data_IF_921529651882
#
_entry.id   IF_921529651882
#
_cell.length_a   1.000
_cell.length_b   1.000
_cell.length_c   1.000
_cell.angle_alpha   90.00
_cell.angle_beta   90.00
_cell.angle_gamma   90.00
#
_symmetry.space_group_name_H-M   'P 1'
#
loop_
_entity.id
_entity.type
_entity.pdbx_description
1 polymer ?
#
# COMPACT_ATOMS: atom_id res chain seq x y z
N UNK A 1 48.85 -33.23 12.73
CA UNK A 1 48.26 -34.59 13.09
C UNK A 1 47.34 -34.63 12.15
N UNK A 2 47.77 -35.29 11.21
CA UNK A 2 46.63 -35.82 9.91
C UNK A 2 45.34 -36.75 10.43
N UNK A 3 43.98 -36.73 10.42
CA UNK A 3 43.12 -37.33 10.15
C UNK A 3 42.17 -36.99 9.02
N UNK A 4 42.25 -37.45 7.77
CA UNK A 4 41.64 -38.48 6.96
C UNK A 4 40.64 -38.56 6.95
N UNK A 5 40.01 -38.38 5.18
CA UNK A 5 38.22 -38.29 4.72
C UNK A 5 38.23 -39.29 4.76
N UNK A 6 36.75 -39.86 4.89
CA UNK A 6 36.11 -40.98 4.01
C UNK A 6 34.26 -40.47 3.26
N UNK A 7 33.92 -39.77 2.60
CA UNK A 7 32.66 -39.67 2.04
C UNK A 7 31.60 -41.17 1.98
N UNK A 8 30.81 -40.90 2.43
CA UNK A 8 29.71 -42.45 1.92
C UNK A 8 28.67 -41.70 1.30
N UNK A 9 28.78 -41.76 -0.38
CA UNK A 9 28.17 -42.18 -1.30
C UNK A 9 26.57 -43.35 -0.58
N UNK A 10 25.29 -43.00 -1.08
CA UNK A 10 25.00 -43.51 -1.21
C UNK A 10 23.28 -43.33 -1.89
N UNK A 11 23.22 -43.85 -3.51
CA UNK A 11 22.44 -43.65 -4.08
C UNK A 11 21.45 -44.60 -3.97
N UNK A 12 19.86 -44.26 -3.97
CA UNK A 12 18.65 -45.72 -4.39
C UNK A 12 17.85 -45.11 -4.95
N UNK A 13 17.13 -45.50 -5.51
CA UNK A 13 16.56 -45.40 -7.34
C UNK A 13 15.22 -46.00 -7.08
N UNK A 14 14.04 -45.01 -7.22
CA UNK A 14 12.74 -45.66 -8.10
C UNK A 14 11.93 -45.73 -6.88
N UNK A 15 10.59 -45.46 -7.40
CA UNK A 15 9.44 -45.79 -7.31
C UNK A 15 8.50 -45.25 -7.99
N UNK A 16 7.92 -45.13 -9.11
CA UNK A 16 6.72 -44.46 -9.79
C UNK A 16 5.60 -45.66 -9.37
N UNK A 17 4.16 -45.50 -8.63
CA UNK A 17 3.45 -46.59 -8.65
C UNK A 17 2.00 -45.77 -9.05
N UNK A 18 1.66 -45.92 -10.13
CA UNK A 18 0.40 -45.62 -11.22
C UNK A 18 -0.52 -46.66 -10.74
N UNK A 19 -1.98 -46.18 -10.33
CA UNK A 19 -3.18 -47.13 -10.05
C UNK A 19 -4.16 -45.92 -10.49
N UNK A 20 -4.63 -46.31 -11.54
CA UNK A 20 -5.80 -46.02 -12.65
C UNK A 20 -6.65 -47.11 -12.62
N UNK A 21 -8.11 -46.69 -11.85
CA UNK A 21 -9.16 -47.71 -11.91
C UNK A 21 -10.28 -46.41 -12.37
N UNK A 22 -11.63 -46.85 -12.89
CA UNK A 22 -12.02 -47.72 -13.69
C UNK A 22 -13.53 -47.74 -14.28
N UNK A 23 -14.01 -47.32 -15.24
CA UNK A 23 -14.83 -47.11 -15.63
C UNK A 23 -16.39 -47.93 -15.21
N UNK A 24 -17.96 -47.16 -15.05
CA UNK A 24 -18.86 -47.82 -15.57
C UNK A 24 -19.33 -46.32 -16.87
N UNK A 25 -19.97 -47.03 -18.15
CA UNK A 25 -20.58 -46.20 -19.14
C UNK A 25 -22.08 -46.52 -19.14
N UNK A 26 -22.42 -45.57 -19.57
CA UNK A 26 -23.58 -45.67 -20.86
C UNK A 26 -23.99 -44.35 -21.38
N UNK A 27 -23.91 -43.96 -22.60
CA UNK A 27 -24.64 -42.65 -23.06
C UNK A 27 -26.10 -42.79 -23.71
N UNK A 28 -26.82 -41.78 -24.12
CA UNK A 28 -26.58 -40.91 -25.34
C UNK A 28 -26.96 -39.67 -24.94
N UNK A 29 -25.60 -38.99 -25.81
CA UNK A 29 -26.25 -37.64 -26.86
C UNK A 29 -27.54 -36.88 -26.84
N UNK A 30 -28.04 -35.79 -26.26
CA UNK A 30 -28.06 -34.36 -27.24
C UNK A 30 -28.65 -33.40 -26.91
N UNK A 31 -27.78 -31.81 -26.86
CA UNK A 31 -28.03 -31.12 -26.89
C UNK A 31 -29.51 -29.96 -26.25
N UNK A 32 -29.09 -29.16 -25.40
CA UNK A 32 -29.22 -27.76 -25.83
C UNK A 32 -28.41 -27.08 -24.55
N UNK A 33 -27.97 -25.75 -25.44
CA UNK A 33 -27.91 -24.83 -24.76
C UNK A 33 -28.17 -24.35 -23.49
N UNK A 34 -27.48 -23.28 -22.69
CA UNK A 34 -28.10 -22.67 -22.05
C UNK A 34 -27.86 -23.05 -20.02
N UNK A 35 -26.34 -23.21 -20.13
CA UNK A 35 -26.30 -23.43 -18.34
C UNK A 35 -25.58 -22.23 -17.84
N UNK A 36 -26.13 -21.14 -17.10
CA UNK A 36 -25.97 -20.23 -16.43
C UNK A 36 -25.08 -20.98 -15.42
N UNK A 37 -23.75 -21.21 -15.46
CA UNK A 37 -23.02 -21.17 -14.66
C UNK A 37 -21.53 -20.46 -14.49
N UNK A 38 -20.74 -19.51 -13.82
CA UNK A 38 -20.71 -19.59 -12.51
C UNK A 38 -20.41 -18.39 -11.84
N UNK A 39 -20.53 -18.25 -11.27
CA UNK A 39 -19.97 -17.37 -9.61
C UNK A 39 -19.14 -17.69 -8.96
N UNK A 40 -17.79 -17.47 -9.94
CA UNK A 40 -16.28 -17.69 -9.31
C UNK A 40 -16.01 -15.95 -8.76
N UNK A 41 -16.18 -15.84 -7.84
CA UNK A 41 -15.96 -14.69 -6.73
C UNK A 41 -14.53 -14.68 -7.17
N UNK A 42 -13.34 -14.24 -7.58
CA UNK A 42 -12.44 -13.55 -6.85
C UNK A 42 -12.39 -12.21 -7.45
N UNK A 43 -12.70 -11.04 -6.92
CA UNK A 43 -12.68 -9.61 -7.00
C UNK A 43 -11.05 -9.45 -6.63
N UNK A 44 -10.38 -8.71 -7.73
CA UNK A 44 -9.04 -8.20 -7.87
C UNK A 44 -9.94 -6.52 -6.97
N UNK A 45 -9.25 -6.51 -5.81
CA UNK A 45 -9.82 -4.45 -5.65
C UNK A 45 -9.20 -3.89 -6.80
N UNK A 46 -10.24 -3.26 -6.64
CA UNK A 46 -9.89 -2.26 -8.19
C UNK A 46 -9.14 -1.16 -7.55
N UNK A 47 -7.45 -1.54 -8.67
CA UNK A 47 -6.77 -0.84 -8.03
C UNK A 47 -7.08 0.60 -9.34
N UNK A 48 -6.84 1.97 -8.48
CA UNK A 48 -6.83 3.08 -9.55
C UNK A 48 -5.66 4.11 -8.83
N UNK A 49 -4.84 4.66 -10.06
CA UNK A 49 -3.74 5.20 -10.24
C UNK A 49 -3.97 6.73 -10.26
N UNK A 50 -3.03 7.47 -9.41
CA UNK A 50 -2.97 8.77 -10.12
C UNK A 50 -1.86 9.70 -9.92
N UNK A 51 -1.04 10.52 -10.52
CA UNK A 51 0.04 11.46 -10.90
C UNK A 51 0.39 10.12 -11.91
N UNK A 52 1.93 10.55 -11.56
CA UNK A 52 2.84 9.27 -12.40
C UNK A 52 2.46 7.72 -12.48
N UNK A 53 2.61 7.05 -13.35
CA UNK A 53 2.47 6.02 -13.49
C UNK A 53 3.84 5.04 -12.46
N UNK A 54 3.16 4.44 -11.23
CA UNK A 54 3.55 3.90 -10.38
C UNK A 54 4.11 2.09 -10.04
N UNK A 55 4.42 1.56 -9.63
CA UNK A 55 4.63 0.13 -9.04
C UNK A 55 4.41 -0.07 -7.94
N UNK A 56 4.05 -0.79 -7.31
CA UNK A 56 3.93 -1.09 -6.03
C UNK A 56 5.09 -1.90 -5.22
N UNK A 57 5.69 -2.81 -6.55
CA UNK A 57 6.86 -3.26 -6.26
C UNK A 57 8.22 -2.51 -4.98
N UNK A 58 8.56 -2.82 -4.61
CA UNK A 58 9.70 -2.39 -3.35
C UNK A 58 9.52 -1.30 -2.38
N UNK A 59 7.95 -1.10 -2.28
CA UNK A 59 7.41 -0.35 -1.09
C UNK A 59 7.60 -0.64 -0.04
N UNK A 60 8.26 0.24 0.80
CA UNK A 60 8.75 0.18 2.31
C UNK A 60 7.31 0.46 3.26
N UNK A 61 7.91 0.20 4.65
CA UNK A 61 6.53 0.59 5.56
C UNK A 61 6.62 1.82 5.74
N UNK A 62 5.54 2.98 6.58
CA UNK A 62 6.23 4.07 7.51
C UNK A 62 7.05 3.51 8.40
N UNK A 63 7.09 3.09 8.87
CA UNK A 63 8.22 2.56 9.87
C UNK A 63 9.39 2.72 9.29
N UNK A 64 9.88 2.26 8.47
CA UNK A 64 11.43 1.87 7.57
C UNK A 64 11.55 3.22 7.04
N UNK A 65 10.84 4.52 6.85
CA UNK A 65 10.93 5.37 5.95
C UNK A 65 11.03 6.63 7.40
N UNK A 66 10.22 6.24 8.84
CA UNK A 66 10.74 6.86 9.36
C UNK A 66 12.53 6.89 10.10
N UNK A 67 12.39 5.52 10.41
CA UNK A 67 14.15 4.89 10.82
C UNK A 67 14.93 5.82 9.77
N UNK A 68 14.65 5.25 8.58
CA UNK A 68 15.56 6.40 7.70
C UNK A 68 15.84 7.83 7.51
N UNK A 69 14.63 8.61 7.94
CA UNK A 69 14.53 9.83 8.20
C UNK A 69 14.76 10.56 9.37
N UNK A 70 15.10 9.40 10.55
CA UNK A 70 15.94 8.98 11.71
C UNK A 70 17.61 10.23 11.50
N UNK A 71 17.70 9.42 10.32
CA UNK A 71 19.66 9.68 10.39
C UNK A 71 19.79 10.65 8.74
N UNK A 72 18.32 10.88 7.95
CA UNK A 72 18.43 12.03 6.83
C UNK A 72 17.43 13.15 7.24
N UNK A 73 17.59 14.16 6.72
CA UNK A 73 16.69 15.38 6.62
C UNK A 73 15.68 14.97 5.41
N UNK A 74 16.01 14.40 4.43
CA UNK A 74 15.22 13.89 3.50
C UNK A 74 15.85 12.59 2.66
N UNK A 75 14.39 11.81 2.32
CA UNK A 75 14.68 10.76 0.86
C UNK A 75 13.98 10.81 0.15
N UNK A 76 14.91 10.95 -1.28
CA UNK A 76 14.63 10.78 -2.57
C UNK A 76 14.21 9.84 -3.30
N UNK A 77 13.16 9.58 -4.17
CA UNK A 77 12.23 8.09 -4.69
C UNK A 77 12.12 7.60 -4.07
N UNK A 78 11.56 7.22 -3.18
CA UNK A 78 10.95 6.06 -1.98
C UNK A 78 9.67 5.49 -2.70
N UNK A 79 9.34 4.63 -2.36
CA UNK A 79 7.93 4.01 -2.11
C UNK A 79 7.58 3.41 -0.66
N UNK A 80 6.43 3.98 -0.48
CA UNK A 80 5.65 3.50 0.60
C UNK A 80 4.43 2.66 0.73
N UNK A 81 3.99 2.39 1.64
CA UNK A 81 2.57 1.28 1.30
C UNK A 81 1.73 1.65 3.12
N UNK A 82 0.98 2.37 3.20
CA UNK A 82 -0.04 1.83 4.16
C UNK A 82 -1.20 2.32 3.96
N UNK A 83 -2.43 2.09 5.23
CA UNK A 83 -3.49 2.75 4.83
C UNK A 83 -3.80 3.95 5.55
N UNK A 84 -4.84 4.80 4.45
CA UNK A 84 -5.20 6.42 4.46
C UNK A 84 -5.86 6.77 5.61
N UNK A 85 -5.35 7.55 6.69
CA UNK A 85 -6.10 7.51 7.58
C UNK A 85 -7.28 8.95 7.12
N UNK A 86 -6.99 9.67 6.78
CA UNK A 86 -7.90 11.01 6.55
C UNK A 86 -7.40 11.60 5.06
N UNK A 87 -7.97 12.31 4.25
CA UNK A 87 -8.23 13.11 2.97
C UNK A 87 -8.63 14.19 2.95
N UNK A 88 -8.03 15.28 2.54
CA UNK A 88 -8.95 16.54 2.01
C UNK A 88 -10.23 16.30 1.92
N UNK A 89 -11.24 16.75 2.48
CA UNK A 89 -12.49 16.63 2.45
C UNK A 89 -13.08 17.98 1.39
N UNK A 90 -12.17 19.09 0.89
CA UNK A 90 -12.44 20.20 -0.19
C UNK A 90 -12.36 19.24 -1.36
N UNK A 91 -11.32 18.63 -1.61
CA UNK A 91 -10.93 18.74 -3.19
C UNK A 91 -9.47 17.18 -3.24
N UNK A 92 -9.12 16.72 -2.40
CA UNK A 92 -8.61 15.75 -1.97
C UNK A 92 -7.22 15.81 -2.51
N UNK A 93 -6.83 17.08 -2.43
CA UNK A 93 -4.94 17.45 -2.66
C UNK A 93 -4.32 16.91 -1.75
N UNK A 94 -4.74 16.41 -0.58
CA UNK A 94 -3.74 15.78 0.72
C UNK A 94 -4.26 14.71 1.39
N UNK A 95 -3.54 14.04 1.63
CA UNK A 95 -4.27 13.00 2.12
C UNK A 95 -3.25 12.18 3.78
N UNK A 96 -3.20 11.61 4.95
CA UNK A 96 -2.71 10.85 5.82
C UNK A 96 -2.64 9.93 5.68
N UNK A 97 -1.24 9.05 6.01
CA UNK A 97 -1.07 7.81 6.15
C UNK A 97 -0.73 7.56 7.35
N UNK A 98 -1.54 6.07 8.08
CA UNK A 98 -1.43 5.81 8.98
C UNK A 98 0.02 5.19 9.23
N UNK A 99 0.47 5.57 10.42
CA UNK A 99 1.85 4.98 10.85
C UNK A 99 1.61 4.13 12.67
N UNK A 100 1.93 3.32 12.50
CA UNK A 100 2.21 2.68 13.57
C UNK A 100 3.11 3.15 15.00
N UNK A 101 3.84 4.09 15.16
CA UNK A 101 4.60 5.13 15.57
C UNK A 101 4.10 6.05 16.20
N UNK A 102 2.71 6.20 15.80
CA UNK A 102 1.51 7.17 16.43
C UNK A 102 1.49 7.99 15.23
N UNK A 103 2.42 8.84 15.28
CA UNK A 103 2.34 10.23 14.81
C UNK A 103 2.07 9.99 12.83
N UNK A 104 0.58 10.09 11.67
CA UNK A 104 0.87 10.13 10.67
C UNK A 104 1.56 10.87 10.08
N UNK A 105 1.69 9.97 8.47
CA UNK A 105 2.63 10.77 7.23
C UNK A 105 1.52 11.64 6.69
N UNK A 106 1.72 12.72 6.29
CA UNK A 106 1.29 13.88 5.26
C UNK A 106 1.59 13.43 3.98
N UNK A 107 0.69 13.13 3.30
CA UNK A 107 1.32 13.07 1.53
C UNK A 107 0.47 14.14 0.84
N UNK A 108 1.53 15.43 0.41
CA UNK A 108 0.99 16.41 -0.47
C UNK A 108 1.38 15.42 -1.84
N UNK A 109 0.78 16.41 -3.28
CA UNK A 109 1.11 15.51 -4.05
C UNK A 109 1.58 16.70 -5.42
N UNK A 110 2.78 16.55 -5.53
CA UNK A 110 3.48 17.29 -6.75
C UNK A 110 3.11 17.88 -7.70
N UNK A 111 3.30 19.29 -7.52
CA UNK A 111 3.41 20.49 -8.20
C UNK A 111 1.92 20.49 -8.04
N UNK A 112 1.08 20.17 -7.04
CA UNK A 112 -0.04 20.39 -7.18
C UNK A 112 -0.91 19.60 -7.98
N UNK A 113 -0.42 18.42 -8.78
CA UNK A 113 -0.72 18.24 -10.40
C UNK A 113 -1.96 16.92 -10.61
N UNK A 114 -2.46 16.37 -9.44
CA UNK A 114 -3.57 15.70 -9.28
C UNK A 114 -3.85 15.62 -7.83
N UNK A 115 -5.71 14.52 -7.94
CA UNK A 115 -6.11 14.94 -6.58
C UNK A 115 -6.98 13.43 -5.97
N UNK A 116 -6.57 13.04 -5.12
CA UNK A 116 -7.27 11.79 -4.71
C UNK A 116 -8.65 11.61 -4.12
N UNK A 117 -9.54 10.55 -3.97
CA UNK A 117 -10.93 10.19 -3.56
C UNK A 117 -11.41 10.84 -2.74
N UNK A 118 -12.01 11.82 -1.95
CA UNK A 118 -12.31 11.88 -0.96
C UNK A 118 -12.46 10.69 -0.03
N UNK A 119 -13.51 10.06 -0.26
CA UNK A 119 -13.84 8.26 0.04
C UNK A 119 -12.76 7.55 0.30
N UNK A 120 -11.16 7.95 0.10
CA UNK A 120 -10.38 7.07 0.16
C UNK A 120 -9.47 6.75 1.33
N UNK A 121 -10.50 7.13 2.34
CA UNK A 121 -10.09 6.90 4.02
C UNK A 121 -10.56 5.20 4.43
N UNK A 122 -9.60 4.67 5.01
CA UNK A 122 -9.34 3.33 4.75
C UNK A 122 -8.89 2.08 3.91
N UNK A 123 -9.11 2.69 3.00
CA UNK A 123 -8.17 2.19 1.93
C UNK A 123 -6.36 2.08 1.89
N UNK A 124 -6.05 1.26 1.15
CA UNK A 124 -4.38 1.32 0.98
C UNK A 124 -3.86 2.19 -0.11
N UNK A 125 -2.67 2.83 0.13
CA UNK A 125 -2.15 3.65 -0.64
C UNK A 125 -0.97 3.17 -0.62
N UNK A 126 -0.05 2.96 -2.20
CA UNK A 126 1.08 3.24 -2.18
C UNK A 126 1.25 4.55 -2.85
N UNK A 127 2.57 5.46 -2.38
CA UNK A 127 2.93 6.48 -2.91
C UNK A 127 4.45 6.17 -3.10
N UNK A 128 4.75 6.87 -4.14
CA UNK A 128 6.11 7.43 -4.84
C UNK A 128 6.28 8.92 -4.29
N UNK A 129 7.19 9.07 -4.22
CA UNK A 129 8.19 10.20 -4.22
C UNK A 129 9.21 10.70 -3.17
N UNK A 130 9.31 11.83 -2.54
CA UNK A 130 9.50 12.59 -1.32
C UNK A 130 9.56 12.35 -0.10
N UNK A 131 10.16 11.83 0.64
CA UNK A 131 9.92 12.03 2.38
C UNK A 131 10.58 12.78 3.19
N UNK A 132 10.22 13.95 3.80
CA UNK A 132 10.75 14.71 4.73
C UNK A 132 10.97 15.36 5.68
N UNK A 133 10.93 15.81 6.72
CA UNK A 133 10.18 16.51 7.75
C UNK A 133 10.29 18.00 7.73
N UNK A 134 8.68 18.68 7.67
CA UNK A 134 8.87 19.64 8.41
C UNK A 134 8.55 20.53 9.59
N UNK A 135 8.28 22.03 9.75
CA UNK A 135 7.96 22.10 10.65
C UNK A 135 6.53 23.49 10.07
N UNK A 136 5.36 22.77 10.64
CA UNK A 136 3.98 23.62 10.86
C UNK A 136 4.08 24.59 11.46
N UNK A 137 3.65 25.97 10.75
CA UNK A 137 2.79 26.85 11.58
C UNK A 137 1.42 26.63 12.26
N UNK A 138 1.26 27.11 13.17
CA UNK A 138 -0.07 27.21 13.43
C UNK A 138 -1.18 27.69 12.57
N UNK A 139 -1.28 28.42 11.31
CA UNK A 139 -1.97 28.50 10.67
C UNK A 139 -2.24 28.01 9.61
N UNK A 140 -1.21 26.89 9.31
CA UNK A 140 -0.97 25.54 8.00
C UNK A 140 -1.72 24.77 8.31
N UNK A 141 -1.11 24.41 10.30
CA UNK A 141 -1.97 23.31 11.00
C UNK A 141 -3.28 23.72 10.50
N UNK A 142 -3.80 24.72 11.27
CA UNK A 142 -5.31 25.28 11.29
C UNK A 142 -6.17 24.55 9.79
N UNK A 143 -5.52 25.35 8.75
CA UNK A 143 -6.32 25.33 7.43
C UNK A 143 -5.80 23.61 6.98
N UNK A 144 -4.91 22.89 7.54
CA UNK A 144 -5.38 21.64 7.09
C UNK A 144 -6.33 20.60 7.93
N UNK A 145 -6.43 21.00 9.29
CA UNK A 145 -7.59 20.64 10.10
C UNK A 145 -9.37 21.40 9.30
N UNK A 146 -8.71 22.45 9.04
CA UNK A 146 -10.61 22.63 8.16
C UNK A 146 -10.35 22.29 6.91
N UNK A 147 -9.93 21.59 6.09
CA UNK A 147 -9.89 20.74 4.85
C UNK A 147 -10.23 19.46 5.41
N UNK A 148 -9.68 18.91 6.35
CA UNK A 148 -10.33 17.52 6.95
C UNK A 148 -11.69 17.68 7.27
N UNK A 149 -12.36 18.44 7.72
CA UNK A 149 -13.46 18.92 7.89
C UNK A 149 -13.37 18.29 9.90
N UNK A 150 -12.76 18.94 10.21
CA UNK A 150 -12.20 18.97 11.73
C UNK A 150 -13.22 20.04 12.25
N UNK A 151 -13.46 19.54 13.70
CA UNK A 151 -14.65 20.42 14.45
C UNK A 151 -13.81 21.77 14.66
N UNK A 152 -14.41 23.13 15.42
CA UNK A 152 -13.86 24.05 15.74
C UNK A 152 -13.25 23.79 17.08
N UNK A 153 -13.22 23.28 17.67
CA UNK A 153 -12.63 23.15 19.09
C UNK A 153 -11.71 22.12 18.84
N UNK A 154 -11.37 21.53 17.98
CA UNK A 154 -9.94 20.36 17.30
C UNK A 154 -9.29 21.83 16.94
N UNK A 155 -9.80 22.41 16.12
CA UNK A 155 -8.89 23.59 15.12
C UNK A 155 -8.33 24.52 16.33
N UNK A 156 -9.10 24.80 17.43
CA UNK A 156 -8.87 25.56 18.15
C UNK A 156 -7.58 25.30 19.45
N UNK A 157 -8.00 24.05 19.42
CA UNK A 157 -6.95 23.45 20.34
C UNK A 157 -5.02 23.25 19.64
N UNK A 158 -4.79 23.63 18.30
CA UNK A 158 -3.79 23.69 17.51
C UNK A 158 -3.16 25.41 18.40
N UNK A 159 -2.30 25.40 19.52
CA UNK A 159 -1.43 26.35 19.59
C UNK A 159 -0.39 26.59 19.52
N UNK A 160 0.70 25.95 18.96
CA UNK A 160 1.90 25.63 18.65
C UNK A 160 2.38 25.45 17.29
N UNK A 161 3.38 25.65 16.54
CA UNK A 161 4.03 24.93 15.40
C UNK A 161 4.32 23.22 15.94
N UNK A 162 4.29 22.61 15.22
CA UNK A 162 4.92 21.25 14.86
C UNK A 162 5.42 20.59 13.83
N UNK A 163 6.49 19.98 14.25
CA UNK A 163 7.04 19.13 13.14
C UNK A 163 6.54 17.91 12.66
N UNK A 164 6.41 17.66 11.07
CA UNK A 164 6.01 16.63 11.12
C UNK A 164 6.35 15.52 9.83
N UNK A 165 5.87 15.04 9.69
CA UNK A 165 6.64 13.59 8.29
C UNK A 165 5.46 13.94 7.59
N UNK A 166 6.37 14.74 6.09
CA UNK A 166 5.55 15.34 5.28
C UNK A 166 6.41 13.69 3.51
N UNK A 167 5.91 14.23 2.57
CA UNK A 167 5.39 13.65 1.58
C UNK A 167 4.65 13.96 0.59
N UNK A 168 6.03 14.19 -0.64
CA UNK A 168 5.62 14.89 -1.83
C UNK A 168 5.65 13.56 -3.12
N UNK A 169 4.56 13.15 -3.02
CA UNK A 169 4.29 12.51 -3.75
C UNK A 169 3.99 12.48 -5.51
N UNK A 170 4.65 11.81 -6.46
CA UNK A 170 4.69 12.22 -8.14
C UNK A 170 3.56 10.97 -8.71
N UNK A 171 3.45 10.11 -7.69
CA UNK A 171 2.54 9.31 -8.12
C UNK A 171 1.50 8.32 -7.30
N UNK A 172 0.51 7.76 -6.73
CA UNK A 172 -0.36 7.28 -6.18
C UNK A 172 -1.12 5.48 -6.62
N UNK A 173 -0.96 4.74 -6.29
CA UNK A 173 -1.89 3.99 -6.32
C UNK A 173 -3.12 3.51 -5.04
N UNK A 174 -4.37 3.35 -5.13
CA UNK A 174 -5.14 3.21 -4.18
C UNK A 174 -6.12 1.98 -4.48
N UNK A 175 -5.73 1.04 -2.90
CA UNK A 175 -6.70 -0.30 -3.30
C UNK A 175 -7.60 -0.81 -2.35
#
# INVERSE_FOLDING_TARGET
>A
MKRLFIPVLAAAAFAVSSCYNGNNANFPVINNAETHDGHDGHGKAKEEHFGEKISAAGAITTADILAQLGSHDSLENIKLTAEIESVCQVKGCWMKLKNAAGEPIRVSFKDYAFFVPKDAAGKTAVVQGKAYKEVLSVDMQKHYAEDAGKSKEEIAAITGPKTEYSFEASGVIIK
#
